data_IF_674500805355
#
_entry.id   IF_674500805355
#
_cell.length_a   1.000
_cell.length_b   1.000
_cell.length_c   1.000
_cell.angle_alpha   90.00
_cell.angle_beta   90.00
_cell.angle_gamma   90.00
#
_symmetry.space_group_name_H-M   'P 1'
#
loop_
_entity.id
_entity.type
_entity.pdbx_description
1 polymer ?
#
# COMPACT_ATOMS: atom_id res chain seq x y z
N UNK A 1 22.62 -4.11 -12.80
CA UNK A 1 22.99 -5.13 -13.76
C UNK A 1 22.96 -6.75 -13.51
N UNK A 2 22.71 -6.97 -12.26
CA UNK A 2 23.39 -7.90 -11.41
C UNK A 2 22.70 -9.47 -11.89
N UNK A 3 21.71 -9.54 -12.20
CA UNK A 3 20.52 -10.23 -12.63
C UNK A 3 19.95 -11.24 -11.89
N UNK A 4 19.97 -11.21 -10.36
CA UNK A 4 19.25 -11.76 -9.40
C UNK A 4 18.42 -10.23 -9.23
N UNK A 5 16.93 -11.20 -8.23
CA UNK A 5 16.10 -10.24 -7.68
C UNK A 5 16.21 -9.52 -6.68
N UNK A 6 16.48 -8.29 -7.09
CA UNK A 6 17.10 -7.01 -6.11
C UNK A 6 15.25 -6.48 -5.11
N UNK A 7 15.39 -6.33 -3.70
CA UNK A 7 14.44 -5.57 -2.87
C UNK A 7 15.07 -4.60 -2.29
N UNK A 8 14.44 -3.39 -1.86
CA UNK A 8 14.66 -2.69 -1.44
C UNK A 8 13.68 -2.20 -0.33
N UNK A 9 14.24 -1.74 1.03
CA UNK A 9 13.20 -1.29 2.31
C UNK A 9 13.59 0.24 2.07
N UNK A 10 12.68 0.44 2.17
CA UNK A 10 12.84 2.56 2.37
C UNK A 10 11.68 2.76 3.46
N UNK A 11 12.67 3.11 4.76
CA UNK A 11 11.97 3.82 6.05
C UNK A 11 12.49 4.98 5.72
N UNK A 12 11.43 6.05 5.79
CA UNK A 12 10.42 6.46 4.97
C UNK A 12 10.23 6.99 4.16
N UNK A 13 9.51 6.72 3.36
CA UNK A 13 9.15 7.44 1.73
C UNK A 13 9.18 9.42 2.33
N UNK A 14 8.38 9.82 3.70
CA UNK A 14 8.50 11.32 3.95
C UNK A 14 9.53 11.64 4.51
N UNK A 15 10.88 11.03 4.88
CA UNK A 15 12.27 11.10 5.33
C UNK A 15 13.36 11.34 4.04
N UNK A 16 13.12 10.59 2.90
CA UNK A 16 13.85 10.78 1.57
C UNK A 16 12.93 11.97 0.85
N UNK A 17 11.65 12.01 0.95
CA UNK A 17 10.97 13.76 0.72
C UNK A 17 11.54 14.86 0.73
N UNK A 18 11.58 14.59 2.17
CA UNK A 18 12.18 15.40 2.96
C UNK A 18 13.35 15.88 2.23
N UNK A 19 14.36 15.21 2.21
CA UNK A 19 15.75 15.29 2.34
C UNK A 19 16.17 15.64 0.78
N UNK A 20 14.92 15.35 -0.07
CA UNK A 20 15.38 16.02 -1.21
C UNK A 20 14.48 17.30 -1.67
N UNK A 21 13.77 17.84 -0.17
CA UNK A 21 13.37 19.11 -0.70
C UNK A 21 13.70 20.28 0.27
N UNK A 22 14.81 20.01 1.23
CA UNK A 22 16.26 20.70 1.94
C UNK A 22 17.37 20.79 0.96
N UNK A 23 17.25 19.60 -0.25
CA UNK A 23 18.84 20.04 -0.92
C UNK A 23 18.17 20.92 -2.01
N UNK A 24 17.22 20.40 -2.09
CA UNK A 24 16.93 21.46 -4.15
C UNK A 24 16.54 22.78 -3.78
N UNK A 25 17.28 23.73 -4.74
CA UNK A 25 17.11 25.02 -5.22
C UNK A 25 15.45 25.41 -5.01
N UNK A 26 15.02 26.40 -4.39
CA UNK A 26 13.49 26.48 -3.86
C UNK A 26 13.57 27.10 -6.11
N UNK A 27 12.31 26.63 -5.90
CA UNK A 27 11.31 27.29 -7.57
C UNK A 27 10.66 28.22 -7.56
N UNK A 28 10.68 28.50 -6.31
CA UNK A 28 9.63 29.60 -6.13
C UNK A 28 7.49 29.54 -6.11
N UNK A 29 7.42 27.99 -6.60
CA UNK A 29 6.21 27.46 -6.33
C UNK A 29 6.45 26.29 -5.43
N UNK A 30 6.04 26.64 -4.68
CA UNK A 30 5.99 26.00 -3.13
C UNK A 30 4.22 25.85 -3.20
N UNK A 31 3.74 24.47 -3.17
CA UNK A 31 2.38 23.98 -3.41
C UNK A 31 1.88 23.83 -1.57
N UNK A 32 0.51 23.84 -1.48
CA UNK A 32 0.58 23.15 0.11
C UNK A 32 1.26 22.55 0.83
N UNK A 33 1.43 22.75 1.80
CA UNK A 33 2.35 21.71 2.85
C UNK A 33 4.22 22.01 2.53
N UNK A 34 4.06 22.86 2.11
CA UNK A 34 5.83 23.46 2.31
C UNK A 34 6.53 22.31 0.70
N UNK A 35 6.09 22.03 0.49
CA UNK A 35 7.15 20.45 -0.50
C UNK A 35 7.20 21.19 -1.53
N UNK A 36 8.21 21.84 -2.11
CA UNK A 36 8.55 22.24 -3.45
C UNK A 36 8.67 21.15 -4.12
N UNK A 37 7.67 21.03 -5.80
CA UNK A 37 6.87 20.47 -6.82
C UNK A 37 8.78 19.56 -7.44
N UNK A 38 10.00 20.18 -7.43
CA UNK A 38 10.61 19.51 -8.00
C UNK A 38 11.10 18.58 -7.28
N UNK A 39 11.49 18.89 -5.83
CA UNK A 39 12.06 18.10 -4.82
C UNK A 39 11.49 16.56 -4.90
N UNK A 40 9.96 16.00 -5.13
CA UNK A 40 9.23 14.82 -5.56
C UNK A 40 9.82 13.99 -6.83
N UNK A 41 9.76 14.85 -7.42
CA UNK A 41 10.63 14.57 -9.12
C UNK A 41 11.24 13.34 -8.58
N UNK A 42 13.09 13.19 -8.50
CA UNK A 42 14.18 12.17 -8.28
C UNK A 42 13.25 10.79 -7.54
N UNK A 43 12.79 11.15 -6.10
CA UNK A 43 11.96 10.44 -5.64
C UNK A 43 11.11 9.58 -6.04
N UNK A 44 9.64 10.41 -6.72
CA UNK A 44 9.24 9.42 -7.40
C UNK A 44 9.69 9.21 -8.67
N UNK A 45 10.83 9.02 -9.91
CA UNK A 45 11.13 8.09 -10.46
C UNK A 45 11.96 7.10 -9.47
N UNK A 46 12.63 7.14 -8.67
CA UNK A 46 13.25 5.93 -7.78
C UNK A 46 12.28 4.70 -7.33
N UNK A 47 10.89 5.21 -6.73
CA UNK A 47 10.02 4.39 -6.70
C UNK A 47 9.51 3.99 -7.38
N UNK A 48 9.16 4.57 -8.79
CA UNK A 48 8.63 3.86 -9.84
C UNK A 48 9.52 3.30 -10.78
N UNK A 49 10.61 2.81 -10.29
CA UNK A 49 11.65 2.29 -10.88
C UNK A 49 11.19 0.43 -10.53
N UNK A 50 10.27 0.34 -9.54
CA UNK A 50 10.44 -1.23 -9.41
C UNK A 50 9.44 -1.76 -10.77
N UNK A 51 10.00 -2.96 -11.06
CA UNK A 51 9.94 -3.46 -12.20
C UNK A 51 10.38 -4.95 -12.15
N UNK A 52 9.86 -5.90 -13.41
CA UNK A 52 10.55 -6.87 -13.38
C UNK A 52 11.60 -6.80 -14.94
N UNK A 53 12.56 -6.95 -14.99
CA UNK A 53 13.78 -6.82 -16.44
C UNK A 53 13.20 -8.02 -17.46
N UNK A 54 13.35 -7.63 -18.32
CA UNK A 54 12.90 -8.02 -19.68
C UNK A 54 14.25 -9.44 -19.68
N UNK A 55 15.48 -9.35 -19.30
CA UNK A 55 16.62 -10.14 -19.24
C UNK A 55 16.26 -11.23 -18.30
N UNK A 56 16.48 -10.63 -17.06
CA UNK A 56 16.64 -11.54 -15.97
C UNK A 56 15.88 -10.28 -14.58
N UNK A 57 15.85 -10.68 -13.72
CA UNK A 57 15.37 -10.16 -12.14
C UNK A 57 14.28 -9.26 -12.17
N UNK A 58 14.40 -8.73 -10.90
CA UNK A 58 13.43 -8.06 -10.81
C UNK A 58 14.05 -7.03 -9.51
N UNK A 59 13.09 -5.65 -9.81
CA UNK A 59 13.55 -4.34 -8.86
C UNK A 59 12.13 -4.46 -7.78
N UNK A 60 12.01 -4.99 -6.66
CA UNK A 60 11.08 -4.74 -5.45
C UNK A 60 11.23 -3.96 -4.89
N UNK A 61 10.60 -2.82 -4.56
CA UNK A 61 10.95 -1.97 -3.33
C UNK A 61 9.85 -1.86 -2.49
N UNK A 62 9.88 -1.94 -1.26
CA UNK A 62 8.70 -2.07 0.08
C UNK A 62 9.67 -0.94 0.87
N UNK A 63 8.41 0.25 0.71
CA UNK A 63 8.38 1.41 1.06
C UNK A 63 7.19 1.86 2.48
N UNK A 64 7.69 2.39 3.39
CA UNK A 64 6.37 2.97 4.37
C UNK A 64 6.28 3.92 4.31
N UNK A 65 5.11 4.70 4.49
CA UNK A 65 4.80 5.81 4.73
C UNK A 65 4.22 6.23 6.35
N UNK A 66 4.59 6.91 6.94
CA UNK A 66 3.49 7.71 7.66
C UNK A 66 2.21 8.60 7.49
N UNK A 67 0.98 7.84 7.78
CA UNK A 67 0.17 9.05 7.81
C UNK A 67 -0.77 9.50 9.45
N UNK A 68 -1.33 10.51 9.28
CA UNK A 68 -1.95 10.88 10.54
C UNK A 68 -1.34 11.47 11.05
N UNK A 69 0.25 12.28 11.03
CA UNK A 69 1.01 12.81 11.91
C UNK A 69 0.83 14.09 12.24
N UNK A 70 -0.23 14.48 11.68
CA UNK A 70 -0.16 15.99 11.59
C UNK A 70 -0.06 16.81 11.01
N UNK A 71 1.56 16.61 10.17
CA UNK A 71 2.16 17.17 9.06
C UNK A 71 1.27 17.39 7.73
N UNK A 72 0.84 18.86 7.85
CA UNK A 72 0.30 18.85 6.24
C UNK A 72 1.20 18.27 4.83
N UNK A 73 2.66 18.44 5.26
CA UNK A 73 3.86 17.98 4.64
C UNK A 73 3.77 16.55 3.80
N UNK A 74 3.32 15.31 5.24
CA UNK A 74 3.61 14.26 5.60
C UNK A 74 2.38 13.51 4.25
N UNK A 75 0.81 14.35 4.63
CA UNK A 75 -0.26 14.55 3.69
C UNK A 75 -0.40 14.24 2.88
N UNK A 76 0.93 15.68 2.11
CA UNK A 76 0.94 15.38 0.41
C UNK A 76 1.99 14.60 -0.34
N UNK A 77 3.12 14.71 0.60
CA UNK A 77 4.16 13.64 -0.08
C UNK A 77 3.31 12.26 0.10
N UNK A 78 2.17 11.71 0.92
CA UNK A 78 1.69 10.17 0.90
C UNK A 78 1.11 10.43 -0.47
N UNK A 79 -0.29 11.38 -0.59
CA UNK A 79 -1.09 11.99 -2.04
C UNK A 79 -0.52 11.79 -2.97
N UNK A 80 0.92 12.76 -3.45
CA UNK A 80 1.85 12.34 -4.14
C UNK A 80 2.25 10.65 -4.82
N UNK A 81 2.79 10.41 -4.15
CA UNK A 81 3.21 8.86 -3.76
C UNK A 81 2.37 7.78 -4.11
N UNK A 82 0.84 7.82 -3.55
CA UNK A 82 0.03 6.75 -4.02
C UNK A 82 -0.07 6.38 -5.13
N UNK A 83 -0.07 7.57 -6.18
CA UNK A 83 -0.47 7.23 -7.60
C UNK A 83 0.50 6.33 -8.35
N UNK A 84 1.94 6.60 -7.33
CA UNK A 84 3.20 5.72 -8.11
C UNK A 84 3.16 4.00 -7.74
N UNK A 85 3.01 3.51 -6.24
CA UNK A 85 2.74 2.11 -5.85
C UNK A 85 1.59 1.38 -6.50
N UNK A 86 2.11 0.28 -6.83
CA UNK A 86 1.86 -1.30 -7.11
C UNK A 86 0.79 -1.54 -6.64
N UNK A 87 1.27 -1.69 -4.76
CA UNK A 87 0.39 -2.27 -4.04
C UNK A 87 0.39 -0.99 -2.51
N UNK A 88 -1.00 -0.90 -1.82
CA UNK A 88 -0.88 -0.19 -0.83
C UNK A 88 -1.59 -0.83 0.34
N UNK A 89 -1.03 -1.39 1.87
CA UNK A 89 -1.44 -2.19 2.74
C UNK A 89 -1.79 -0.56 3.41
N UNK A 90 -2.76 -0.49 3.95
CA UNK A 90 -2.92 0.39 5.12
C UNK A 90 -3.53 -0.24 6.34
N UNK A 91 -3.20 0.59 7.61
CA UNK A 91 -2.85 0.03 8.84
C UNK A 91 -3.83 1.24 9.35
N UNK A 92 -4.59 0.66 10.03
CA UNK A 92 -5.72 1.31 11.15
C UNK A 92 -4.99 1.40 12.78
N UNK A 93 -5.13 2.55 13.03
CA UNK A 93 -4.94 2.97 14.42
C UNK A 93 -6.30 2.13 15.67
N UNK A 94 -7.48 2.42 14.45
CA UNK A 94 -9.07 2.01 15.70
C UNK A 94 -8.82 0.68 15.75
N UNK A 95 -8.15 -0.11 15.04
CA UNK A 95 -7.63 -1.77 15.34
C UNK A 95 -7.22 -1.69 16.13
N UNK A 96 -5.96 -1.26 16.33
CA UNK A 96 -4.68 -1.46 17.06
C UNK A 96 -5.03 -0.77 18.64
N UNK A 97 -5.54 -0.07 18.66
CA UNK A 97 -6.62 0.46 19.89
C UNK A 97 -7.81 -0.53 20.29
N UNK A 98 -8.10 -1.37 19.48
CA UNK A 98 -8.77 -2.34 20.27
C UNK A 98 -8.33 -3.46 20.31
N UNK A 99 -7.06 -3.83 20.63
CA UNK A 99 -6.41 -5.05 20.04
C UNK A 99 -6.04 -6.05 18.65
N UNK A 100 -7.32 -5.62 17.90
CA UNK A 100 -7.29 -6.45 16.87
C UNK A 100 -6.18 -6.55 15.60
N UNK A 101 -5.29 -7.54 15.78
CA UNK A 101 -4.15 -7.73 14.72
C UNK A 101 -4.29 -9.04 13.64
N UNK A 102 -3.88 -8.65 12.91
CA UNK A 102 -3.01 -7.64 12.17
C UNK A 102 -4.44 -6.41 11.71
N UNK A 103 -3.94 -5.21 12.27
CA UNK A 103 -4.25 -3.97 12.33
C UNK A 103 -4.56 -3.25 10.66
N UNK A 104 -4.74 -4.08 9.95
CA UNK A 104 -4.86 -3.53 8.58
C UNK A 104 -6.49 -3.28 8.05
N UNK A 105 -6.73 -2.25 7.69
CA UNK A 105 -7.73 -1.42 6.63
C UNK A 105 -7.59 -2.88 5.56
N UNK A 106 -8.78 -3.62 5.39
CA UNK A 106 -8.53 -4.31 4.48
C UNK A 106 -9.49 -3.74 3.37
N UNK A 107 -10.40 -3.17 3.42
CA UNK A 107 -10.91 -2.24 2.10
C UNK A 107 -10.22 -0.91 1.19
N UNK A 108 -9.73 -0.56 2.40
CA UNK A 108 -8.37 0.89 1.76
C UNK A 108 -7.03 0.44 1.29
N UNK A 109 -7.10 -1.66 1.69
CA UNK A 109 -5.39 -1.83 0.84
C UNK A 109 -6.21 -2.36 -0.44
N UNK A 110 -5.15 -2.79 -0.93
CA UNK A 110 -5.36 -3.04 -2.72
C UNK A 110 -3.65 -3.27 -3.30
N UNK A 111 -4.17 -3.96 -4.41
CA UNK A 111 -3.23 -4.11 -5.12
C UNK A 111 -3.68 -3.89 -6.76
N UNK A 112 -3.22 -3.18 -7.29
CA UNK A 112 -3.06 -2.58 -8.62
C UNK A 112 -2.70 -3.71 -9.96
N UNK A 113 -4.12 -4.19 -11.03
CA UNK A 113 -3.79 -5.60 -11.39
C UNK A 113 -3.90 -6.80 -11.12
N UNK A 114 -4.79 -6.82 -9.89
CA UNK A 114 -4.32 -8.41 -9.11
C UNK A 114 -4.84 -9.06 -10.42
N UNK A 115 -5.93 -9.16 -11.54
CA UNK A 115 -6.04 -10.02 -12.55
C UNK A 115 -4.77 -10.85 -12.90
N UNK A 116 -3.72 -10.07 -12.78
CA UNK A 116 -2.31 -10.51 -13.48
C UNK A 116 -1.52 -11.75 -12.33
N UNK A 117 -2.02 -11.39 -11.01
CA UNK A 117 -1.31 -12.24 -9.84
C UNK A 117 -2.86 -13.33 -9.27
N UNK A 118 -3.98 -13.52 -9.61
CA UNK A 118 -4.79 -13.92 -9.01
C UNK A 118 -5.39 -14.70 -10.09
N UNK A 119 -5.55 -16.07 -9.85
CA UNK A 119 -6.94 -16.91 -10.82
C UNK A 119 -8.07 -16.16 -10.78
N UNK A 120 -8.48 -16.71 -11.81
CA UNK A 120 -9.68 -15.92 -12.28
C UNK A 120 -11.31 -16.41 -11.10
N UNK A 121 -11.46 -17.63 -10.75
CA UNK A 121 -12.01 -18.25 -9.73
C UNK A 121 -11.69 -17.65 -8.14
N UNK A 122 -10.87 -17.10 -8.30
CA UNK A 122 -10.15 -16.77 -6.40
C UNK A 122 -10.22 -15.31 -6.82
N UNK A 123 -9.93 -14.36 -7.78
CA UNK A 123 -10.75 -13.12 -8.25
C UNK A 123 -12.14 -12.63 -8.18
N UNK A 124 -12.77 -13.62 -8.83
CA UNK A 124 -14.28 -13.39 -8.57
C UNK A 124 -14.65 -13.62 -7.10
N UNK A 125 -14.10 -14.62 -6.49
CA UNK A 125 -14.15 -14.95 -4.80
C UNK A 125 -14.12 -13.56 -3.82
N UNK A 126 -12.84 -13.33 -4.41
CA UNK A 126 -12.47 -11.88 -3.49
C UNK A 126 -13.19 -11.01 -3.76
N UNK A 127 -13.76 -10.43 -4.90
CA UNK A 127 -14.44 -9.41 -5.07
C UNK A 127 -16.17 -9.48 -4.47
N UNK A 128 -16.23 -10.81 -4.22
CA UNK A 128 -17.84 -10.99 -3.98
C UNK A 128 -17.56 -10.53 -2.06
N UNK A 129 -16.10 -10.98 -1.36
CA UNK A 129 -15.72 -11.15 -0.50
C UNK A 129 -15.69 -9.69 -0.28
N UNK A 130 -15.47 -8.85 -0.76
CA UNK A 130 -14.75 -7.01 -0.70
C UNK A 130 -16.25 -6.26 -0.86
N UNK A 131 -17.18 -6.57 -1.88
CA UNK A 131 -18.53 -6.40 -1.80
C UNK A 131 -19.21 -6.71 -0.27
N UNK A 132 -19.24 -7.70 0.24
CA UNK A 132 -19.73 -7.87 1.39
C UNK A 132 -19.69 -7.28 2.68
N UNK A 133 -17.83 -6.97 2.56
CA UNK A 133 -17.35 -5.82 3.39
C UNK A 133 -17.39 -4.66 3.74
N UNK A 134 -17.79 -4.45 2.07
CA UNK A 134 -18.08 -2.73 2.22
C UNK A 134 -19.01 -2.22 2.46
N UNK A 135 -20.28 -2.62 3.51
CA UNK A 135 -21.67 -2.44 4.21
C UNK A 135 -20.80 -2.51 5.44
N UNK A 136 -20.08 -2.53 5.78
CA UNK A 136 -19.37 -3.18 7.51
C UNK A 136 -18.30 -1.53 7.73
N UNK A 137 -18.11 -2.03 8.61
CA UNK A 137 -17.01 -0.90 9.37
C UNK A 137 -15.39 -1.33 9.61
N UNK A 138 -14.82 -0.74 9.43
CA UNK A 138 -12.84 -1.81 9.60
C UNK A 138 -13.11 -2.71 10.53
N UNK A 139 -13.50 -2.18 11.30
CA UNK A 139 -13.81 -3.45 12.81
C UNK A 139 -14.39 -4.35 12.57
N UNK A 140 -15.69 -4.02 12.01
CA UNK A 140 -16.38 -5.44 11.62
C UNK A 140 -15.83 -6.23 11.15
N UNK A 141 -15.31 -5.76 9.56
CA UNK A 141 -14.76 -6.25 8.67
C UNK A 141 -13.52 -6.91 9.19
N UNK A 142 -12.48 -6.60 9.97
CA UNK A 142 -11.50 -7.07 10.16
C UNK A 142 -11.79 -8.30 11.38
N UNK A 143 -12.83 -8.23 12.42
CA UNK A 143 -13.31 -9.33 13.04
C UNK A 143 -13.76 -10.66 12.25
N UNK A 144 -14.52 -10.10 11.45
CA UNK A 144 -15.48 -11.10 10.82
C UNK A 144 -14.69 -11.89 9.58
N UNK A 145 -13.32 -11.42 9.08
CA UNK A 145 -12.80 -11.68 8.78
C UNK A 145 -11.60 -12.67 9.47
N UNK A 146 -11.53 -12.55 10.45
CA UNK A 146 -10.65 -13.08 11.76
C UNK A 146 -11.08 -14.32 12.07
N UNK A 147 -12.52 -14.07 12.26
CA UNK A 147 -13.54 -15.06 13.12
C UNK A 147 -13.67 -16.39 11.46
N UNK A 148 -14.01 -16.21 10.99
CA UNK A 148 -13.81 -16.65 9.19
C UNK A 148 -12.60 -17.84 8.99
N UNK A 149 -11.59 -16.50 8.88
CA UNK A 149 -10.34 -17.60 8.79
C UNK A 149 -9.75 -18.71 9.56
N UNK A 150 -10.31 -18.13 11.10
CA UNK A 150 -9.65 -18.86 11.75
C UNK A 150 -10.69 -20.74 11.73
N UNK A 151 -11.27 -20.54 11.36
CA UNK A 151 -12.89 -21.77 10.74
C UNK A 151 -12.44 -22.52 9.94
N UNK A 152 -11.43 -21.84 8.87
CA UNK A 152 -11.09 -22.92 8.06
C UNK A 152 -9.05 -23.38 7.99
N UNK A 153 -8.88 -23.75 7.15
CA UNK A 153 -7.18 -24.35 7.56
C UNK A 153 -6.76 -23.74 6.11
N UNK A 154 -7.25 -23.15 5.27
CA UNK A 154 -6.67 -22.46 4.27
C UNK A 154 -7.49 -21.24 3.84
N UNK A 155 -6.52 -20.36 2.74
CA UNK A 155 -7.35 -19.30 1.92
C UNK A 155 -8.25 -19.63 0.73
N UNK A 156 -7.83 -20.74 0.29
CA UNK A 156 -8.76 -21.38 -0.75
C UNK A 156 -9.93 -22.04 0.08
N UNK A 157 -9.73 -22.63 1.26
CA UNK A 157 -11.05 -23.16 1.65
C UNK A 157 -12.06 -22.10 2.04
N UNK A 158 -11.43 -20.94 2.76
CA UNK A 158 -12.15 -19.83 3.47
C UNK A 158 -12.73 -19.33 1.83
N UNK A 159 -11.92 -18.92 1.05
CA UNK A 159 -12.73 -18.40 -0.56
C UNK A 159 -13.58 -19.43 -1.05
N UNK A 160 -13.94 -20.87 -0.70
CA UNK A 160 -14.73 -21.76 -1.13
C UNK A 160 -16.33 -21.49 -0.54
N UNK A 161 -16.09 -21.11 0.74
CA UNK A 161 -16.98 -20.67 1.44
C UNK A 161 -17.90 -19.86 1.34
N UNK A 162 -17.40 -18.42 0.43
CA UNK A 162 -18.03 -17.76 -0.17
C UNK A 162 -19.14 -17.64 -1.08
N UNK A 163 -19.22 -18.79 -1.32
CA UNK A 163 -19.99 -19.62 -2.48
C UNK A 163 -21.75 -20.27 -1.91
N UNK A 164 -21.41 -20.36 -0.47
CA UNK A 164 -22.62 -20.85 0.09
C UNK A 164 -23.47 -19.72 0.81
#
# INVERSE_FOLDING_TARGET
>A
ECGPDVVIFLDTIPRLARAYNSVQPASGKVPSGGVDANALHKPKRFFGAARNTEEKGSLTIVATALIDTGSKMDEVIFEEFKGTGNMELQLDRKLADKRIYPAVNVMASGTRREDLLLQREVMSRTWVLRKYLSDMTTVEAMEFLEKQMNMTASNEEFLATMNQ
#
